data_IF_833597741108
#
_entry.id   IF_833597741108
#
_cell.length_a   1.000
_cell.length_b   1.000
_cell.length_c   1.000
_cell.angle_alpha   90.00
_cell.angle_beta   90.00
_cell.angle_gamma   90.00
#
_symmetry.space_group_name_H-M   'P 1'
#
loop_
_entity.id
_entity.type
_entity.pdbx_description
1 polymer ?
#
# COMPACT_ATOMS: atom_id res chain seq x y z
N UNK A 1 1.09 17.61 17.41
CA UNK A 1 2.00 17.65 18.33
C UNK A 1 2.20 17.08 19.72
N UNK A 2 3.38 17.06 20.01
CA UNK A 2 3.62 16.38 21.50
C UNK A 2 3.78 17.68 22.38
N UNK A 3 3.33 18.16 23.14
CA UNK A 3 3.69 19.27 24.00
C UNK A 3 3.38 19.11 25.67
N UNK A 4 3.81 20.06 26.44
CA UNK A 4 3.86 19.88 27.86
C UNK A 4 3.40 21.40 28.20
N UNK A 5 3.14 22.31 27.57
CA UNK A 5 2.52 23.63 28.26
C UNK A 5 1.84 24.24 26.98
N UNK A 6 1.23 24.84 27.20
CA UNK A 6 0.59 26.36 26.25
C UNK A 6 1.55 26.88 25.02
N UNK A 7 2.61 27.24 25.59
CA UNK A 7 3.72 27.83 25.01
C UNK A 7 4.05 27.04 23.56
N UNK A 8 4.75 25.72 24.37
CA UNK A 8 4.88 24.31 23.25
C UNK A 8 4.25 24.27 22.57
N UNK A 9 2.62 24.44 22.49
CA UNK A 9 1.81 24.07 21.44
C UNK A 9 1.50 25.15 20.54
N UNK A 10 1.39 26.37 21.06
CA UNK A 10 1.88 27.95 20.35
C UNK A 10 2.70 27.76 19.02
N UNK A 11 4.02 27.17 19.71
CA UNK A 11 4.83 27.45 18.66
C UNK A 11 4.56 26.37 17.87
N UNK A 12 4.71 25.19 18.21
CA UNK A 12 4.21 23.83 17.42
C UNK A 12 3.36 24.28 16.21
N UNK A 13 2.25 24.63 16.64
CA UNK A 13 1.36 24.70 15.37
C UNK A 13 1.73 26.08 14.44
N UNK A 14 2.46 27.06 14.69
CA UNK A 14 3.15 28.06 14.07
C UNK A 14 3.82 27.14 12.77
N UNK A 15 4.69 26.82 13.57
CA UNK A 15 5.37 25.51 12.39
C UNK A 15 4.56 24.75 11.87
N UNK A 16 4.07 23.91 12.43
CA UNK A 16 2.69 22.93 11.56
C UNK A 16 2.28 23.89 10.79
N UNK A 17 1.57 24.83 11.14
CA UNK A 17 0.65 25.77 10.20
C UNK A 17 2.01 26.22 8.69
N UNK A 18 2.96 26.30 8.67
CA UNK A 18 3.88 26.45 7.71
C UNK A 18 4.13 25.10 6.80
N UNK A 19 4.50 23.87 7.34
CA UNK A 19 4.27 22.43 6.59
C UNK A 19 3.20 22.38 6.02
N UNK A 20 1.70 22.74 6.50
CA UNK A 20 0.76 22.57 5.97
C UNK A 20 0.89 23.17 5.03
N UNK A 21 0.96 24.32 4.71
CA UNK A 21 1.17 25.46 3.18
C UNK A 21 2.14 24.55 2.45
N UNK A 22 3.16 24.47 3.10
CA UNK A 22 4.11 23.87 1.82
C UNK A 22 3.82 22.28 1.61
N UNK A 23 3.53 21.40 1.83
CA UNK A 23 2.60 20.32 1.60
C UNK A 23 1.57 20.75 0.42
N UNK A 24 0.50 21.66 0.94
CA UNK A 24 -0.51 21.68 0.26
C UNK A 24 0.18 22.13 -1.04
N UNK A 25 1.16 23.42 -1.64
CA UNK A 25 1.59 23.78 -2.38
C UNK A 25 1.97 22.92 -3.38
N UNK A 26 2.04 21.76 -2.49
CA UNK A 26 2.69 19.96 -3.87
C UNK A 26 1.89 19.46 -3.80
N UNK A 27 0.33 19.74 -3.43
CA UNK A 27 -0.87 19.14 -3.89
C UNK A 27 -0.50 18.18 -3.21
N UNK A 28 -0.34 17.89 -1.54
CA UNK A 28 -0.30 16.83 -0.75
C UNK A 28 -1.06 17.43 0.20
N UNK A 29 -2.47 16.05 0.30
CA UNK A 29 -3.32 16.46 1.50
C UNK A 29 -2.77 15.86 2.58
N UNK A 30 -2.62 17.25 3.33
CA UNK A 30 -2.48 17.16 4.72
C UNK A 30 -3.46 17.02 5.70
N UNK A 31 -3.32 16.71 6.69
CA UNK A 31 -4.45 17.47 7.86
C UNK A 31 -3.44 17.34 9.13
N UNK A 32 -3.76 18.71 10.22
CA UNK A 32 -3.27 18.97 11.56
C UNK A 32 -4.08 18.40 12.33
N UNK A 33 -3.54 17.89 12.72
CA UNK A 33 -4.63 16.78 14.22
C UNK A 33 -3.51 17.95 15.45
N UNK A 34 -4.57 19.07 16.08
CA UNK A 34 -4.58 19.93 16.78
C UNK A 34 -5.50 19.94 17.92
N UNK A 35 -6.28 18.62 18.33
CA UNK A 35 -6.96 18.23 19.19
C UNK A 35 -6.08 18.29 20.34
N UNK A 36 -6.83 18.77 21.71
CA UNK A 36 -6.62 18.62 23.01
C UNK A 36 -6.64 17.77 23.78
N UNK A 37 -7.75 16.77 23.58
CA UNK A 37 -8.29 16.32 24.04
C UNK A 37 -7.84 15.13 23.94
N UNK A 38 -7.35 14.58 23.13
CA UNK A 38 -6.25 13.47 22.83
C UNK A 38 -5.19 13.07 23.28
N UNK A 39 -4.64 12.35 23.28
CA UNK A 39 -3.01 12.28 24.16
C UNK A 39 -2.79 11.55 22.63
N UNK A 40 -1.34 11.85 22.51
CA UNK A 40 -0.48 11.71 20.77
C UNK A 40 -0.98 10.04 20.61
N UNK A 41 -0.68 8.74 22.08
CA UNK A 41 -0.63 7.57 21.04
C UNK A 41 -2.09 7.49 20.67
N UNK A 42 -2.96 8.02 21.46
CA UNK A 42 -4.68 7.68 20.56
C UNK A 42 -4.76 8.80 19.12
N UNK A 43 -4.41 9.34 19.08
CA UNK A 43 -4.15 9.95 17.84
C UNK A 43 -3.41 9.39 16.77
N UNK A 44 -2.53 8.74 16.92
CA UNK A 44 -1.31 8.15 15.97
C UNK A 44 -2.00 6.66 15.31
N UNK A 45 -2.49 5.75 16.63
CA UNK A 45 -3.48 5.05 16.62
C UNK A 45 -4.90 5.04 15.65
N UNK A 46 -5.65 6.07 15.84
CA UNK A 46 -6.75 6.21 15.09
C UNK A 46 -6.32 6.50 13.38
N UNK A 47 -5.31 7.50 13.32
CA UNK A 47 -4.59 7.95 12.25
C UNK A 47 -3.87 6.65 11.27
N UNK A 48 -3.73 5.71 12.00
CA UNK A 48 -2.85 4.53 11.20
C UNK A 48 -4.25 3.45 11.07
N UNK A 49 -5.19 3.42 11.70
CA UNK A 49 -6.68 2.67 11.23
C UNK A 49 -7.33 3.70 10.35
N UNK A 50 -7.16 4.65 9.87
CA UNK A 50 -7.69 5.89 8.81
C UNK A 50 -6.86 5.43 7.67
N UNK A 51 -5.65 4.63 7.85
CA UNK A 51 -4.86 4.38 6.54
C UNK A 51 -3.99 5.42 5.90
N UNK A 52 -3.72 6.36 7.14
CA UNK A 52 -2.75 7.80 6.92
C UNK A 52 -1.09 7.21 6.45
N UNK A 53 -0.81 7.26 5.28
CA UNK A 53 0.41 6.71 4.95
C UNK A 53 1.99 7.03 5.43
N UNK A 54 1.93 8.53 5.82
CA UNK A 54 2.68 9.32 6.70
C UNK A 54 2.17 10.38 7.72
N UNK A 55 2.68 10.12 8.92
CA UNK A 55 2.62 10.93 10.11
C UNK A 55 3.99 11.73 10.02
N UNK A 56 3.67 13.02 10.94
CA UNK A 56 4.63 13.86 11.86
C UNK A 56 4.39 14.03 12.59
N UNK A 57 5.37 13.80 13.68
CA UNK A 57 5.02 14.32 15.16
C UNK A 57 5.92 15.49 15.05
N UNK A 58 6.09 16.45 15.94
CA UNK A 58 6.44 17.45 16.29
C UNK A 58 6.29 17.30 17.69
N UNK A 59 7.31 17.58 18.68
CA UNK A 59 7.59 17.98 20.18
C UNK A 59 8.65 19.21 20.07
N UNK A 60 8.92 19.98 21.45
CA UNK A 60 9.41 21.15 22.06
C UNK A 60 11.35 20.80 21.57
N UNK A 61 11.35 19.18 21.79
CA UNK A 61 13.03 18.84 21.34
C UNK A 61 13.22 19.35 19.82
N UNK A 62 12.17 18.39 19.19
CA UNK A 62 12.28 18.32 17.56
C UNK A 62 12.13 20.33 17.28
N UNK A 63 11.62 20.66 17.98
CA UNK A 63 11.50 22.13 17.53
C UNK A 63 12.83 23.59 17.55
N UNK A 64 13.08 22.71 18.84
CA UNK A 64 14.98 23.14 19.54
C UNK A 64 15.86 22.72 18.03
N UNK A 65 15.51 21.57 17.99
CA UNK A 65 16.35 21.23 17.06
C UNK A 65 16.44 21.84 15.61
N UNK A 66 15.00 22.20 15.12
CA UNK A 66 14.58 22.38 13.54
C UNK A 66 14.49 21.11 12.90
N UNK A 67 13.63 19.73 13.39
CA UNK A 67 13.54 18.48 13.01
C UNK A 67 11.96 18.31 13.24
N UNK A 68 11.55 17.27 12.62
CA UNK A 68 10.66 16.22 12.79
C UNK A 68 11.04 14.84 12.53
N UNK A 69 10.00 14.20 13.57
CA UNK A 69 9.70 12.61 13.48
C UNK A 69 8.97 12.09 11.88
N UNK A 70 9.18 11.67 11.01
CA UNK A 70 8.34 10.92 10.20
C UNK A 70 8.42 9.42 10.72
N UNK A 71 6.71 8.84 11.04
CA UNK A 71 6.53 7.80 10.68
C UNK A 71 5.69 7.10 9.55
N UNK A 72 5.90 6.08 9.05
CA UNK A 72 5.93 5.10 7.82
C UNK A 72 4.87 4.24 8.26
N UNK A 73 3.55 4.06 7.69
CA UNK A 73 2.81 2.99 8.39
C UNK A 73 2.90 1.99 7.21
N UNK A 74 3.59 1.73 5.82
CA UNK A 74 3.92 0.46 5.56
C UNK A 74 4.39 -0.65 5.81
N UNK A 75 5.98 0.23 6.60
CA UNK A 75 7.10 -0.48 7.06
C UNK A 75 7.01 -0.40 8.64
N UNK A 76 6.61 0.79 9.28
CA UNK A 76 6.45 1.01 10.65
C UNK A 76 7.53 1.51 10.56
N UNK A 77 8.63 2.29 9.73
CA UNK A 77 9.62 2.75 10.82
C UNK A 77 9.76 4.07 11.09
N UNK A 78 10.53 4.67 11.61
CA UNK A 78 10.30 5.99 11.46
C UNK A 78 12.17 6.62 11.74
N UNK A 79 11.95 8.42 10.94
CA UNK A 79 13.01 8.80 11.17
C UNK A 79 12.56 10.16 11.22
N UNK A 80 13.89 10.74 11.95
CA UNK A 80 14.08 12.09 12.07
C UNK A 80 14.81 12.55 11.13
N UNK A 81 14.11 13.97 10.45
CA UNK A 81 14.50 14.73 9.25
C UNK A 81 14.70 16.46 9.64
N UNK A 82 15.57 17.30 9.09
CA UNK A 82 15.25 18.14 8.68
C UNK A 82 13.89 18.76 8.56
N UNK A 83 13.47 19.88 8.87
CA UNK A 83 12.30 20.92 8.94
C UNK A 83 12.61 21.47 7.38
N UNK A 84 14.14 21.71 7.12
CA UNK A 84 14.29 22.59 5.64
C UNK A 84 13.96 21.26 4.66
N UNK A 85 14.01 19.96 4.81
CA UNK A 85 14.38 19.06 3.59
C UNK A 85 12.93 18.31 3.98
N UNK A 86 12.03 18.50 4.83
CA UNK A 86 10.75 18.04 5.11
C UNK A 86 10.02 17.60 3.68
N UNK A 87 9.35 18.59 2.74
CA UNK A 87 9.00 18.86 1.91
C UNK A 87 9.20 17.62 0.71
N UNK A 88 10.58 17.73 0.08
CA UNK A 88 11.22 16.74 -0.56
C UNK A 88 11.23 15.70 -0.30
N UNK A 89 11.49 15.29 1.39
CA UNK A 89 11.57 13.95 2.07
C UNK A 89 9.88 13.49 1.83
N UNK A 90 8.89 13.94 2.05
CA UNK A 90 7.27 13.91 1.65
C UNK A 90 7.63 13.30 0.60
N UNK A 91 7.56 13.50 -0.41
CA UNK A 91 7.38 13.33 -2.05
C UNK A 91 7.95 12.21 -2.13
N UNK A 92 8.92 12.02 -1.93
CA UNK A 92 9.88 10.91 -2.03
C UNK A 92 9.15 9.99 -0.85
N UNK A 93 8.77 9.72 -0.39
CA UNK A 93 8.05 8.83 0.45
C UNK A 93 6.84 8.59 0.42
N UNK A 94 6.12 9.31 -0.27
CA UNK A 94 4.79 9.12 -0.33
C UNK A 94 4.84 8.40 -2.00
N UNK A 95 5.87 8.35 -2.41
CA UNK A 95 6.09 7.48 -3.96
C UNK A 95 6.78 6.47 -3.45
N UNK A 96 8.25 5.99 -2.84
CA UNK A 96 8.49 5.11 -2.14
C UNK A 96 6.80 4.03 -1.36
N UNK A 97 6.42 4.97 -0.85
CA UNK A 97 5.12 4.13 -0.15
C UNK A 97 4.51 3.23 -1.57
N UNK A 98 4.18 4.33 -2.49
CA UNK A 98 3.06 3.56 -3.44
C UNK A 98 3.65 2.82 -4.10
N UNK A 99 5.12 2.72 -4.57
CA UNK A 99 5.60 1.90 -5.11
C UNK A 99 5.87 0.26 -4.60
N UNK A 100 5.97 0.20 -3.33
CA UNK A 100 6.45 -0.68 -2.51
C UNK A 100 5.03 -1.14 -2.33
N UNK A 101 4.01 -0.54 -1.94
CA UNK A 101 2.65 -1.47 -2.04
C UNK A 101 2.17 -2.06 -3.65
N UNK A 102 2.43 -1.59 -4.62
CA UNK A 102 2.25 -2.02 -5.73
C UNK A 102 3.51 -3.20 -6.21
N UNK A 103 4.47 -3.12 -5.86
CA UNK A 103 5.56 -4.15 -6.10
C UNK A 103 4.96 -5.23 -5.20
N UNK A 104 4.56 -4.94 -3.91
CA UNK A 104 3.91 -5.94 -2.74
C UNK A 104 3.03 -7.15 -3.50
N UNK A 105 1.89 -6.16 -4.19
CA UNK A 105 0.78 -6.70 -4.49
C UNK A 105 1.04 -7.50 -6.46
N UNK A 106 1.89 -6.92 -7.04
CA UNK A 106 2.24 -7.46 -8.01
C UNK A 106 2.91 -9.12 -8.06
N UNK A 107 4.52 -9.19 -6.96
CA UNK A 107 4.58 -10.07 -6.77
C UNK A 107 3.70 -10.89 -5.71
N UNK A 108 3.02 -10.96 -5.18
CA UNK A 108 1.64 -11.81 -4.85
C UNK A 108 0.65 -12.12 -5.65
N UNK A 109 0.50 -11.07 -6.70
CA UNK A 109 -0.03 -11.96 -7.71
C UNK A 109 0.46 -13.02 -8.64
N UNK A 110 1.58 -12.67 -9.06
CA UNK A 110 2.83 -13.63 -9.59
C UNK A 110 3.16 -14.93 -9.08
N UNK A 111 3.20 -14.25 -7.89
CA UNK A 111 4.05 -15.92 -7.14
C UNK A 111 2.36 -17.08 -6.73
N UNK A 112 1.25 -15.97 -7.24
CA UNK A 112 -0.09 -17.15 -7.27
C UNK A 112 -1.15 -17.15 -9.07
N UNK A 113 0.66 -17.24 -9.74
CA UNK A 113 0.09 -18.06 -11.13
C UNK A 113 0.50 -18.42 -11.71
N UNK A 114 0.26 -19.99 -11.81
CA UNK A 114 0.66 -21.08 -12.01
C UNK A 114 0.21 -21.72 -13.53
N UNK A 115 1.52 -21.52 -14.80
CA UNK A 115 0.76 -22.45 -16.10
C UNK A 115 1.19 -23.78 -16.04
N UNK A 116 0.04 -24.41 -16.74
CA UNK A 116 -0.13 -26.08 -16.97
C UNK A 116 -0.26 -26.08 -18.59
N UNK A 117 0.12 -27.39 -19.07
CA UNK A 117 -0.08 -27.36 -20.25
C UNK A 117 -0.85 -28.70 -20.65
N UNK A 118 -1.23 -29.69 -19.40
CA UNK A 118 -2.14 -30.43 -19.61
C UNK A 118 -3.30 -30.64 -18.42
N UNK A 119 -4.42 -31.87 -18.58
CA UNK A 119 -5.35 -31.95 -17.77
C UNK A 119 -4.57 -32.55 -16.21
N UNK A 120 -3.55 -33.59 -16.13
CA UNK A 120 -3.37 -33.69 -15.53
C UNK A 120 -2.37 -32.86 -14.27
N UNK A 121 -1.65 -32.06 -15.09
CA UNK A 121 -1.14 -30.67 -14.12
C UNK A 121 -2.14 -30.01 -13.45
N UNK A 122 -3.49 -29.84 -14.21
CA UNK A 122 -4.39 -28.71 -13.81
C UNK A 122 -4.56 -29.10 -12.44
N UNK A 123 -5.08 -30.90 -12.65
CA UNK A 123 -5.70 -31.06 -11.51
C UNK A 123 -4.81 -31.34 -10.45
N UNK A 124 -3.54 -31.84 -10.34
CA UNK A 124 -2.24 -31.64 -9.18
C UNK A 124 -1.96 -30.04 -8.79
N UNK A 125 -2.39 -28.97 -9.24
CA UNK A 125 -1.64 -27.75 -9.51
C UNK A 125 -3.62 -27.26 -8.46
N UNK A 126 -4.60 -27.82 -8.92
CA UNK A 126 -5.46 -27.35 -8.05
C UNK A 126 -6.08 -27.72 -6.95
N UNK A 127 -4.76 -29.46 -6.38
CA UNK A 127 -4.96 -30.05 -4.96
C UNK A 127 -4.00 -29.55 -3.97
N UNK A 128 -2.96 -28.56 -4.95
CA UNK A 128 -1.34 -28.67 -4.33
C UNK A 128 -1.64 -27.03 -4.11
N UNK A 129 -2.29 -26.07 -4.88
CA UNK A 129 -1.93 -25.03 -4.68
C UNK A 129 -3.23 -24.00 -5.05
N UNK A 130 -2.87 -22.75 -4.23
CA UNK A 130 -4.20 -21.72 -4.66
C UNK A 130 -3.52 -20.63 -5.64
N UNK A 131 -4.57 -20.15 -6.28
CA UNK A 131 -4.21 -19.03 -6.73
C UNK A 131 -5.31 -19.18 -8.26
N UNK A 132 -4.43 -18.27 -9.44
CA UNK A 132 -4.75 -19.11 -10.85
C UNK A 132 -4.28 -19.75 -11.85
N UNK A 133 -4.98 -20.18 -12.47
CA UNK A 133 -4.49 -21.76 -13.78
C UNK A 133 -4.65 -20.91 -14.82
N UNK A 134 -3.42 -20.84 -15.91
CA UNK A 134 -3.05 -20.28 -16.92
C UNK A 134 -3.09 -21.64 -17.82
N UNK A 135 -4.02 -22.00 -18.67
CA UNK A 135 -4.27 -23.19 -19.45
C UNK A 135 -4.83 -22.76 -20.40
N UNK A 136 -4.09 -23.51 -21.68
CA UNK A 136 -4.98 -23.85 -22.99
C UNK A 136 -6.43 -23.99 -23.14
N UNK A 137 -7.79 -23.36 -23.24
CA UNK A 137 -9.18 -23.66 -23.43
C UNK A 137 -9.28 -23.82 -25.19
N UNK A 138 -10.41 -24.75 -25.79
CA UNK A 138 -10.44 -24.89 -27.28
C UNK A 138 -11.97 -23.09 -27.73
N UNK A 139 -12.04 -22.93 -26.26
CA UNK A 139 -13.45 -22.27 -26.67
C UNK A 139 -14.32 -22.46 -26.92
N UNK A 140 -14.88 -23.98 -26.52
CA UNK A 140 -16.09 -24.36 -26.37
C UNK A 140 -16.93 -24.50 -24.54
N UNK A 141 -18.03 -23.97 -24.90
CA UNK A 141 -18.66 -24.59 -23.73
C UNK A 141 -18.65 -25.56 -23.40
N UNK A 142 -18.95 -26.95 -24.17
CA UNK A 142 -18.98 -28.08 -23.53
C UNK A 142 -17.17 -28.63 -22.86
N UNK A 143 -16.56 -27.74 -23.33
CA UNK A 143 -15.46 -28.28 -22.72
C UNK A 143 -15.13 -27.18 -21.28
N UNK A 144 -15.97 -26.46 -21.22
CA UNK A 144 -15.74 -25.51 -19.78
C UNK A 144 -16.69 -26.41 -18.69
N UNK A 145 -17.70 -26.51 -18.86
CA UNK A 145 -18.71 -27.77 -18.24
C UNK A 145 -18.26 -28.78 -17.82
N UNK A 146 -17.88 -29.25 -18.85
CA UNK A 146 -16.99 -30.76 -18.54
C UNK A 146 -15.52 -30.76 -17.04
N UNK A 147 -14.78 -29.61 -17.69
CA UNK A 147 -13.80 -29.11 -16.53
C UNK A 147 -14.38 -28.89 -15.04
N UNK A 148 -15.69 -27.83 -15.35
CA UNK A 148 -16.44 -27.44 -14.16
C UNK A 148 -16.93 -28.88 -13.51
N UNK A 149 -17.62 -29.53 -14.12
CA UNK A 149 -18.34 -30.98 -13.82
C UNK A 149 -17.22 -31.55 -12.16
N UNK A 150 -15.64 -32.23 -13.54
CA UNK A 150 -14.76 -32.77 -12.99
C UNK A 150 -13.81 -32.41 -11.59
N UNK A 151 -13.36 -31.53 -11.93
CA UNK A 151 -13.04 -30.06 -10.74
C UNK A 151 -13.49 -28.76 -9.97
N UNK A 152 -14.23 -28.44 -10.21
CA UNK A 152 -15.16 -27.34 -9.67
C UNK A 152 -14.37 -26.13 -10.07
N UNK A 153 -13.11 -25.86 -10.66
CA UNK A 153 -12.75 -24.47 -11.22
C UNK A 153 -13.56 -24.14 -12.66
N UNK A 154 -13.53 -22.94 -12.62
CA UNK A 154 -14.16 -21.94 -13.64
C UNK A 154 -12.83 -21.24 -14.32
N UNK A 155 -13.53 -20.91 -15.60
CA UNK A 155 -13.25 -20.04 -16.22
C UNK A 155 -13.52 -18.53 -15.69
N UNK A 156 -12.11 -17.84 -14.86
CA UNK A 156 -12.15 -16.34 -15.17
C UNK A 156 -12.26 -15.34 -16.29
N UNK A 157 -11.21 -15.48 -16.96
CA UNK A 157 -10.99 -14.38 -18.03
C UNK A 157 -10.11 -15.22 -18.88
N UNK A 158 -10.17 -14.61 -19.66
CA UNK A 158 -9.38 -14.41 -21.05
C UNK A 158 -8.25 -13.22 -21.45
N UNK A 159 -7.03 -13.22 -21.05
CA UNK A 159 -6.08 -12.02 -20.92
C UNK A 159 -6.35 -11.56 -21.93
N UNK A 160 -6.30 -9.87 -21.80
CA UNK A 160 -6.49 -9.03 -22.71
C UNK A 160 -5.25 -8.94 -23.68
N UNK A 161 -3.74 -9.59 -23.16
CA UNK A 161 -2.61 -9.39 -24.01
C UNK A 161 -2.06 -11.04 -24.28
N UNK A 162 -2.97 -11.70 -24.27
CA UNK A 162 -2.89 -13.26 -24.86
C UNK A 162 -2.53 -12.93 -26.25
N UNK A 163 -1.33 -13.83 -26.89
CA UNK A 163 -0.97 -14.06 -27.80
C UNK A 163 -1.38 -15.27 -28.39
N UNK A 164 -2.09 -15.42 -29.77
CA UNK A 164 -2.53 -16.43 -30.45
C UNK A 164 -1.29 -17.96 -30.66
N UNK A 165 -1.58 -18.98 -29.74
CA UNK A 165 -0.22 -19.87 -29.87
C UNK A 165 -1.05 -21.01 -29.58
N UNK A 166 -0.72 -22.21 -30.30
CA UNK A 166 -0.64 -23.77 -30.20
C UNK A 166 -0.42 -24.58 -29.07
N UNK A 167 -1.49 -25.07 -28.86
CA UNK A 167 -1.35 -25.45 -27.13
C UNK A 167 -2.39 -26.73 -27.37
N UNK A 168 -2.75 -27.96 -25.85
CA UNK A 168 -3.29 -29.03 -25.93
C UNK A 168 -4.77 -28.25 -24.98
N UNK A 169 -5.34 -28.20 -25.05
CA UNK A 169 -6.97 -27.87 -24.20
C UNK A 169 -6.76 -28.57 -22.98
N UNK A 170 -6.76 -28.34 -21.64
CA UNK A 170 -7.42 -29.33 -20.64
C UNK A 170 -8.02 -29.79 -20.53
#
# INVERSE_FOLDING_TARGET
PIYKSEEDLDAITEVANSILSDLRAKHITVKFDNRTTHRPGAKFAQHELQGVPLRLAIGARDLANGTVEIARRDTLTKQVVALSELTQVVENLLKEIQDSLFNKALTFRDSHITEVNNFEEFKDVLETKTGFIFAHWDGTNETEDKIKELTKATIRCIPLETKEEEGVCV
#
